data_IF_011638554136
#
_entry.id   IF_011638554136
#
_cell.length_a   1.000
_cell.length_b   1.000
_cell.length_c   1.000
_cell.angle_alpha   90.00
_cell.angle_beta   90.00
_cell.angle_gamma   90.00
#
_symmetry.space_group_name_H-M   'P 1'
#
loop_
_entity.id
_entity.type
_entity.pdbx_description
1 polymer ?
#
# COMPACT_ATOMS: atom_id res chain seq x y z
N UNK A 1 -1.20 7.75 21.10
CA UNK A 1 -0.63 7.60 19.95
C UNK A 1 -1.00 6.47 19.01
N UNK A 2 -0.24 5.46 18.71
CA UNK A 2 -0.61 4.47 17.94
C UNK A 2 -1.42 3.24 18.26
N UNK A 3 -2.25 4.08 18.92
CA UNK A 3 -3.24 2.90 20.07
C UNK A 3 -3.94 2.21 18.80
N UNK A 4 -4.07 0.88 18.83
CA UNK A 4 -5.13 0.16 17.80
C UNK A 4 -4.50 0.67 16.40
N UNK A 5 -3.53 1.13 15.63
CA UNK A 5 -3.18 1.64 14.63
C UNK A 5 -2.05 0.61 14.38
N UNK A 6 -2.18 -0.19 12.68
CA UNK A 6 -0.61 -0.50 12.89
C UNK A 6 -0.80 -0.77 11.11
N UNK A 7 0.54 -0.36 10.37
CA UNK A 7 0.52 -0.42 8.96
C UNK A 7 0.74 -2.01 8.37
N UNK A 8 0.04 -2.02 7.26
CA UNK A 8 0.11 -3.19 6.69
C UNK A 8 0.50 -2.81 5.26
N UNK A 9 1.22 -4.17 4.51
CA UNK A 9 1.64 -3.98 2.97
C UNK A 9 0.84 -4.78 2.27
N UNK A 10 0.12 -4.83 1.19
CA UNK A 10 -0.02 -5.58 0.30
C UNK A 10 0.18 -6.07 -1.14
N UNK A 11 0.15 -6.87 -1.48
CA UNK A 11 0.69 -6.70 -2.93
C UNK A 11 -0.31 -6.81 -3.88
N UNK A 12 -0.90 -5.61 -3.65
CA UNK A 12 -2.00 -5.26 -4.64
C UNK A 12 -2.20 -3.57 -4.98
N UNK A 13 -2.73 -2.84 -5.39
CA UNK A 13 -3.54 -1.84 -5.34
C UNK A 13 -4.75 -1.75 -5.03
N UNK A 14 -4.78 -1.58 -3.66
CA UNK A 14 -6.04 -1.95 -3.36
C UNK A 14 -7.34 -0.67 -3.64
N UNK A 15 -8.05 -1.08 -3.66
CA UNK A 15 -8.79 -2.08 -3.02
C UNK A 15 -9.12 -3.43 -4.40
N UNK A 16 -8.30 -3.07 -5.59
CA UNK A 16 -8.12 -4.42 -6.19
C UNK A 16 -7.71 -5.42 -5.77
N UNK A 17 -8.40 -6.71 -6.07
CA UNK A 17 -7.20 -7.96 -5.67
C UNK A 17 -6.68 -8.08 -4.05
N UNK A 18 -7.93 -8.21 -3.51
CA UNK A 18 -7.96 -8.20 -1.90
C UNK A 18 -7.25 -9.64 -1.17
N UNK A 19 -6.98 -10.10 -0.39
CA UNK A 19 -6.88 -11.76 -0.09
C UNK A 19 -5.06 -11.65 -0.45
N UNK A 20 -5.16 -13.38 -0.16
CA UNK A 20 -3.73 -14.08 0.00
C UNK A 20 -3.29 -14.75 -1.35
N UNK A 21 -3.90 -13.88 -2.32
CA UNK A 21 -3.41 -14.50 -3.80
C UNK A 21 -3.58 -13.51 -4.71
N UNK A 22 -2.93 -12.39 -4.03
CA UNK A 22 -3.27 -11.22 -5.16
C UNK A 22 -2.43 -11.15 -6.09
N UNK A 23 -1.11 -11.40 -6.21
CA UNK A 23 -0.25 -11.51 -7.64
C UNK A 23 -1.14 -12.48 -8.36
N UNK A 24 -1.44 -13.73 -8.23
CA UNK A 24 -1.93 -14.68 -8.92
C UNK A 24 -3.25 -14.25 -9.38
N UNK A 25 -4.10 -13.78 -8.66
CA UNK A 25 -5.36 -12.95 -9.44
C UNK A 25 -5.13 -12.12 -10.07
N UNK A 26 -4.48 -11.35 -10.17
CA UNK A 26 -4.28 -9.94 -11.23
C UNK A 26 -4.03 -10.97 -12.32
N UNK A 27 -3.11 -11.48 -12.23
CA UNK A 27 -2.48 -12.24 -13.60
C UNK A 27 -3.81 -13.32 -14.17
N UNK A 28 -4.60 -13.71 -13.66
CA UNK A 28 -5.79 -14.21 -13.77
C UNK A 28 -6.23 -13.25 -14.39
N UNK A 29 -6.89 -12.28 -13.71
CA UNK A 29 -7.92 -11.61 -14.83
C UNK A 29 -7.28 -10.16 -15.48
N UNK A 30 -6.34 -10.72 -15.79
CA UNK A 30 -5.57 -10.13 -16.83
C UNK A 30 -5.66 -8.05 -17.04
N UNK A 31 -5.23 -7.98 -15.81
CA UNK A 31 -4.76 -6.57 -15.69
C UNK A 31 -3.71 -6.37 -16.39
N UNK A 32 -3.17 -5.18 -16.29
CA UNK A 32 -1.54 -4.74 -17.21
C UNK A 32 -1.06 -4.04 -16.11
N UNK A 33 -1.64 -3.49 -14.68
CA UNK A 33 -0.73 -3.36 -13.39
C UNK A 33 -1.32 -3.39 -12.39
N UNK A 34 -0.77 -3.83 -11.27
CA UNK A 34 -0.67 -4.07 -10.08
C UNK A 34 -0.13 -3.29 -9.21
N UNK A 35 0.33 -3.29 -8.23
CA UNK A 35 1.24 -2.73 -7.16
C UNK A 35 1.16 -3.29 -5.96
N UNK A 36 1.75 -2.09 -5.12
CA UNK A 36 1.80 -2.77 -3.28
C UNK A 36 0.70 -1.39 -3.18
N UNK A 37 -0.01 -1.78 -1.77
CA UNK A 37 -0.56 -0.60 -0.94
C UNK A 37 -0.06 -0.90 0.60
N UNK A 38 0.31 0.23 0.91
CA UNK A 38 0.47 0.57 2.39
C UNK A 38 -0.60 0.89 3.31
N UNK A 39 -1.19 0.15 4.01
CA UNK A 39 -2.58 0.86 5.02
C UNK A 39 -2.67 0.71 6.34
N UNK A 40 -3.84 1.50 7.06
CA UNK A 40 -3.44 1.33 8.27
C UNK A 40 -4.60 0.05 8.20
N UNK A 41 -4.39 -0.44 9.52
CA UNK A 41 -4.90 -1.30 10.30
C UNK A 41 -5.51 -1.09 11.84
N UNK A 42 -6.88 -0.94 12.07
CA UNK A 42 -6.82 -0.62 13.33
C UNK A 42 -8.13 -1.32 13.95
N UNK A 43 -8.05 -1.11 15.08
CA UNK A 43 -8.78 -2.16 15.80
C UNK A 43 -10.52 -2.22 15.67
N UNK A 44 -11.00 -1.06 15.12
CA UNK A 44 -12.32 -0.89 14.48
C UNK A 44 -12.30 -1.51 12.56
N UNK A 45 -11.22 -1.96 12.33
CA UNK A 45 -11.11 -2.33 10.93
C UNK A 45 -10.52 -3.75 10.80
N UNK A 46 -10.75 -4.68 11.54
CA UNK A 46 -11.08 -6.37 11.87
C UNK A 46 -10.27 -7.08 10.45
N UNK A 47 -11.29 -6.61 9.50
CA UNK A 47 -10.99 -7.63 8.29
C UNK A 47 -9.69 -6.71 7.48
N UNK A 48 -8.62 -7.29 6.96
CA UNK A 48 -7.73 -7.64 6.24
C UNK A 48 -7.87 -6.44 5.21
N UNK A 49 -7.07 -5.82 4.55
CA UNK A 49 -7.07 -5.55 3.32
C UNK A 49 -8.21 -4.33 3.23
N UNK A 50 -8.53 -3.41 4.39
CA UNK A 50 -9.88 -2.63 4.56
C UNK A 50 -9.36 -1.23 4.95
N UNK A 51 -8.04 -1.67 5.40
CA UNK A 51 -7.35 0.08 6.11
C UNK A 51 -7.71 1.49 5.14
N UNK A 52 -7.83 2.35 5.72
CA UNK A 52 -6.83 3.69 4.84
C UNK A 52 -5.85 2.98 4.17
N UNK A 53 -6.03 3.58 2.96
CA UNK A 53 -4.73 3.90 1.83
C UNK A 53 -3.80 5.15 2.60
N UNK A 54 -2.58 4.57 3.02
CA UNK A 54 -1.47 5.45 3.06
C UNK A 54 -0.58 5.87 1.71
N UNK A 55 -0.29 4.93 1.08
CA UNK A 55 0.82 4.72 0.02
C UNK A 55 0.65 3.89 -0.63
N UNK A 56 0.86 3.86 -2.48
CA UNK A 56 0.54 3.01 -2.91
C UNK A 56 2.01 3.43 -3.97
N UNK A 57 2.45 1.91 -5.02
CA UNK A 57 3.51 1.72 -5.94
C UNK A 57 2.86 0.50 -7.23
N UNK A 58 2.69 1.62 -7.77
CA UNK A 58 2.34 0.58 -8.98
C UNK A 58 3.54 -0.42 -9.74
N UNK A 59 3.07 -1.36 -10.27
CA UNK A 59 3.94 -1.98 -10.53
C UNK A 59 3.27 -2.89 -11.95
N UNK A 60 4.14 -2.49 -13.16
CA UNK A 60 3.92 -3.35 -14.57
C UNK A 60 3.79 -4.77 -14.54
N UNK A 61 2.89 -5.30 -15.15
CA UNK A 61 2.97 -6.81 -15.14
C UNK A 61 3.24 -6.93 -16.40
N UNK A 62 4.04 -7.97 -16.60
CA UNK A 62 4.92 -8.33 -17.99
C UNK A 62 3.94 -9.52 -18.63
N UNK A 63 4.08 -9.96 -20.01
CA UNK A 63 3.70 -10.76 -20.60
C UNK A 63 3.48 -12.33 -19.88
N UNK A 64 4.78 -12.01 -19.68
CA UNK A 64 5.57 -13.32 -19.50
C UNK A 64 5.29 -13.72 -18.22
N UNK A 65 4.64 -12.66 -17.09
CA UNK A 65 5.17 -13.37 -15.61
C UNK A 65 4.53 -14.41 -15.23
N UNK A 66 4.72 -14.95 -14.14
CA UNK A 66 4.30 -16.16 -13.42
C UNK A 66 4.18 -15.35 -12.04
N UNK A 67 3.07 -16.11 -11.62
CA UNK A 67 2.47 -15.44 -9.56
C UNK A 67 4.14 -15.45 -9.05
N UNK A 68 5.24 -16.00 -9.38
CA UNK A 68 6.20 -16.03 -8.52
C UNK A 68 6.89 -14.45 -8.94
N UNK A 69 7.30 -14.60 -9.99
CA UNK A 69 8.16 -13.32 -10.83
C UNK A 69 7.25 -12.27 -10.50
N UNK A 70 6.17 -11.71 -10.73
CA UNK A 70 5.24 -11.05 -10.28
C UNK A 70 5.58 -10.30 -9.00
N UNK A 71 4.76 -11.57 -7.95
CA UNK A 71 5.17 -11.30 -6.44
C UNK A 71 6.90 -10.87 -6.39
N UNK A 72 7.94 -10.99 -6.79
CA UNK A 72 9.36 -10.67 -6.30
C UNK A 72 9.04 -9.10 -6.96
N UNK A 73 8.71 -8.83 -7.63
CA UNK A 73 8.89 -7.62 -8.32
C UNK A 73 8.05 -6.05 -7.17
N UNK A 74 6.57 -7.12 -6.95
CA UNK A 74 6.07 -6.13 -5.95
C UNK A 74 6.70 -6.28 -4.50
N UNK A 75 7.11 -7.48 -4.04
CA UNK A 75 8.32 -7.02 -3.07
C UNK A 75 9.32 -6.41 -2.62
N UNK A 76 9.71 -5.96 -4.08
CA UNK A 76 10.88 -4.91 -3.89
C UNK A 76 9.96 -3.39 -3.81
N UNK A 77 8.85 -3.58 -4.24
CA UNK A 77 8.01 -2.15 -3.79
C UNK A 77 7.59 -2.51 -2.60
N UNK A 78 7.20 -3.44 -2.26
CA UNK A 78 6.62 -3.44 -0.53
C UNK A 78 8.13 -2.80 0.15
N UNK A 79 9.46 -3.62 -0.23
CA UNK A 79 10.34 -3.43 0.95
C UNK A 79 10.72 -1.69 0.46
N UNK A 80 10.65 -0.85 -0.41
CA UNK A 80 10.66 0.30 0.06
C UNK A 80 9.60 1.68 0.31
N UNK A 81 8.58 0.73 0.22
CA UNK A 81 7.32 1.66 0.72
C UNK A 81 7.11 1.44 2.45
N UNK A 82 7.29 0.48 2.62
CA UNK A 82 6.61 0.48 4.10
C UNK A 82 7.58 1.08 5.12
N UNK A 83 8.83 1.19 4.83
CA UNK A 83 9.52 1.91 5.63
C UNK A 83 9.28 3.84 5.33
N UNK A 84 8.74 3.64 3.97
CA UNK A 84 8.89 5.18 4.00
C UNK A 84 7.15 5.33 4.87
N UNK A 85 6.20 4.73 4.53
CA UNK A 85 4.85 4.61 5.51
C UNK A 85 5.44 4.83 6.44
N UNK A 86 5.97 4.13 7.77
CA UNK A 86 6.03 3.86 8.85
C UNK A 86 7.08 5.06 9.16
N UNK A 87 7.80 6.08 8.57
CA UNK A 87 8.38 7.24 8.68
C UNK A 87 7.52 8.55 8.36
N UNK A 88 6.54 8.44 7.84
CA UNK A 88 5.46 9.52 7.55
C UNK A 88 4.53 9.26 8.77
N UNK A 89 3.99 8.27 9.13
CA UNK A 89 3.15 7.86 10.00
C UNK A 89 3.97 8.33 11.55
N UNK A 90 5.16 7.91 11.88
CA UNK A 90 5.66 8.17 13.07
C UNK A 90 5.96 9.79 13.34
N UNK A 91 6.28 10.63 12.08
CA UNK A 91 6.48 12.11 12.28
C UNK A 91 5.31 12.39 12.48
N UNK A 92 4.01 11.77 12.62
CA UNK A 92 2.60 13.06 12.59
C UNK A 92 2.06 13.62 11.19
N UNK A 93 2.65 12.61 9.90
CA UNK A 93 2.06 13.42 9.24
C UNK A 93 1.45 12.44 7.99
N UNK A 94 0.92 11.57 8.61
CA UNK A 94 -0.51 11.13 8.01
C UNK A 94 -1.56 11.27 8.85
N UNK A 95 -2.36 11.42 8.40
CA UNK A 95 -4.14 12.46 8.72
C UNK A 95 -4.90 11.52 8.09
N UNK A 96 -6.25 11.05 9.09
CA UNK A 96 -7.30 10.50 8.57
C UNK A 96 -8.24 11.68 8.10
N UNK A 97 -8.92 11.65 6.86
CA UNK A 97 -9.84 12.65 6.34
C UNK A 97 -11.24 12.59 7.14
N UNK A 98 -12.06 13.12 7.94
CA UNK A 98 -13.10 12.62 9.02
C UNK A 98 -14.29 12.20 8.42
N UNK A 99 -14.84 11.18 8.96
CA UNK A 99 -15.81 10.44 7.88
C UNK A 99 -15.45 9.99 6.81
N UNK A 100 -14.08 9.49 6.25
CA UNK A 100 -13.80 9.19 5.15
C UNK A 100 -12.81 8.14 5.08
N UNK A 101 -12.53 7.07 4.13
CA UNK A 101 -11.25 6.28 4.11
C UNK A 101 -10.07 6.76 3.74
N UNK A 102 -10.03 8.11 3.27
CA UNK A 102 -8.97 9.05 2.82
C UNK A 102 -8.25 9.52 3.70
N UNK A 103 -6.69 9.66 3.46
CA UNK A 103 -5.58 10.08 4.70
C UNK A 103 -5.43 11.36 3.40
N UNK A 104 -4.52 12.04 4.67
CA UNK A 104 -3.59 13.09 3.96
C UNK A 104 -2.31 12.84 4.84
N UNK A 105 -1.57 13.06 3.82
CA UNK A 105 -0.11 13.36 3.98
C UNK A 105 0.26 14.79 4.15
N UNK A 106 1.07 15.09 4.63
CA UNK A 106 1.59 16.61 5.14
C UNK A 106 3.06 16.18 4.50
N UNK A 107 3.42 16.89 3.28
CA UNK A 107 4.79 16.76 2.65
C UNK A 107 5.46 18.41 2.39
N UNK A 108 4.59 19.19 3.30
CA UNK A 108 5.16 20.31 2.77
C UNK A 108 6.72 20.38 3.16
N UNK A 109 7.08 19.62 3.58
CA UNK A 109 8.87 19.57 4.41
C UNK A 109 9.52 18.73 3.67
N UNK A 110 8.60 17.80 2.73
CA UNK A 110 9.20 17.30 1.32
C UNK A 110 9.33 17.59 0.33
N UNK A 111 8.88 19.10 0.11
CA UNK A 111 9.10 19.58 -1.50
C UNK A 111 10.68 20.05 -1.67
N UNK A 112 11.37 20.12 -0.42
CA UNK A 112 12.82 20.50 -0.82
C UNK A 112 13.08 19.21 -1.20
N UNK A 113 12.46 18.26 -1.16
CA UNK A 113 13.62 17.05 -1.47
C UNK A 113 13.18 16.78 -2.37
N UNK A 114 13.20 15.54 -2.37
CA UNK A 114 13.53 15.14 -3.36
C UNK A 114 12.85 14.05 -3.37
N UNK A 115 12.20 13.46 -2.87
CA UNK A 115 11.65 12.96 -2.84
C UNK A 115 10.57 12.62 -3.57
N UNK A 116 10.50 13.32 -4.58
CA UNK A 116 9.22 12.72 -5.00
C UNK A 116 9.57 12.29 -6.18
#
# INVERSE_FOLDING_TARGET
AFSGRIMNVHPSLLPAFPGTHAPADALAHGVRWTGASVHLVTEELHEADTGPIVLQEPVAIRWDDTPEKLHRRIQLAEHALLPKGVRMFTAGRVSLVPGTRRTTIDVSEDLSGEDQ
#
